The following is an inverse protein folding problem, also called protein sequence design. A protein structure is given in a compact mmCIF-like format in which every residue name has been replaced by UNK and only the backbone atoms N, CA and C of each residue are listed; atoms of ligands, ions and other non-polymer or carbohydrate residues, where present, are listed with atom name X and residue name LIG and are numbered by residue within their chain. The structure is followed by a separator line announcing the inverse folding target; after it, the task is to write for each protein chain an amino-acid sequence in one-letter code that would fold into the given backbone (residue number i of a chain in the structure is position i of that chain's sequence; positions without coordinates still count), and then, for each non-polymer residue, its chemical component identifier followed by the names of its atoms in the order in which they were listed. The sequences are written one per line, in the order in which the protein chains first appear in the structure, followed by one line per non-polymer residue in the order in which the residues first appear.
data_IF_781682424195
#
_entry.id   IF_781682424195
#
_cell.length_a   1.000
_cell.length_b   1.000
_cell.length_c   1.000
_cell.angle_alpha   90.00
_cell.angle_beta   90.00
_cell.angle_gamma   90.00
#
_symmetry.space_group_name_H-M   'P 1'
#
loop_
_entity.id
_entity.type
_entity.pdbx_description
1 polymer ?
#
# COMPACT_ATOMS: atom_id res chain seq x y z
N UNK A 1 -18.43 13.50 30.11
CA UNK A 1 -17.39 13.64 28.77
C UNK A 1 -16.91 12.13 29.12
N UNK A 2 -17.50 11.62 27.08
CA UNK A 2 -16.74 10.29 27.10
C UNK A 2 -15.23 10.22 27.16
N UNK A 3 -14.46 9.31 27.65
CA UNK A 3 -13.34 9.06 27.86
C UNK A 3 -13.02 7.81 26.92
N UNK A 4 -12.45 7.52 26.05
CA UNK A 4 -11.76 6.28 25.12
C UNK A 4 -10.27 6.01 25.42
N UNK A 5 -10.07 4.64 26.05
CA UNK A 5 -8.73 4.17 26.28
C UNK A 5 -8.55 2.99 25.45
N UNK A 6 -7.48 2.72 24.61
CA UNK A 6 -7.26 1.39 24.03
C UNK A 6 -6.70 0.59 24.87
N UNK A 7 -7.00 -0.72 23.91
CA UNK A 7 -6.78 -2.26 25.10
C UNK A 7 -6.98 -3.14 24.04
N UNK A 8 -6.10 -4.11 24.44
CA UNK A 8 -6.19 -5.60 23.84
C UNK A 8 -7.46 -6.82 24.17
N UNK A 9 -7.76 -6.64 23.36
CA UNK A 9 -9.24 -7.80 23.74
C UNK A 9 -8.37 -9.10 23.41
N UNK A 10 -8.58 -10.08 24.87
CA UNK A 10 -7.93 -11.50 24.51
C UNK A 10 -9.08 -12.44 25.98
N UNK A 11 -8.87 -13.60 25.04
CA UNK A 11 -10.08 -14.57 25.85
C UNK A 11 -11.36 -13.86 26.58
N UNK A 12 -11.76 -13.38 26.26
CA UNK A 12 -13.19 -12.52 26.89
C UNK A 12 -13.06 -11.56 27.68
N UNK A 13 -11.50 -11.22 28.02
CA UNK A 13 -11.20 -9.69 28.43
C UNK A 13 -10.77 -8.66 27.92
N UNK A 14 -10.59 -7.48 28.38
CA UNK A 14 -9.99 -6.20 27.86
C UNK A 14 -8.81 -5.94 29.12
N UNK A 15 -7.95 -5.76 28.43
CA UNK A 15 -6.65 -5.16 29.07
C UNK A 15 -6.45 -3.79 28.26
N UNK A 16 -6.49 -2.78 29.50
CA UNK A 16 -6.17 -1.61 29.34
C UNK A 16 -5.12 -0.97 28.78
N UNK A 17 -4.64 -0.55 28.08
CA UNK A 17 -2.91 0.64 27.98
C UNK A 17 -2.69 1.24 28.61
N UNK A 18 -4.18 2.03 29.04
CA UNK A 18 -3.83 3.09 29.94
C UNK A 18 -4.71 2.91 31.01
N UNK A 19 -4.25 3.03 32.15
CA UNK A 19 -5.32 2.82 33.39
C UNK A 19 -5.63 4.84 33.76
N UNK A 20 -7.08 4.31 33.95
CA UNK A 20 -7.52 6.09 34.06
C UNK A 20 -7.66 6.41 35.91
N UNK A 21 -6.72 7.32 35.81
CA UNK A 21 -6.43 7.42 37.33
C UNK A 21 -7.66 8.29 38.38
N UNK A 22 -8.95 8.49 37.80
CA UNK A 22 -9.90 9.04 38.37
C UNK A 22 -11.38 7.85 38.12
N UNK A 23 -11.04 6.85 37.72
CA UNK A 23 -12.33 5.78 37.60
C UNK A 23 -11.83 4.58 38.76
N UNK A 24 -12.86 4.46 39.34
CA UNK A 24 -12.86 3.35 40.30
C UNK A 24 -13.86 1.89 39.43
N UNK A 25 -14.68 2.34 39.19
CA UNK A 25 -15.91 2.03 39.05
C UNK A 25 -16.73 2.13 37.69
N UNK A 26 -16.85 1.78 36.24
CA UNK A 26 -17.74 2.33 35.67
C UNK A 26 -17.96 1.21 34.34
N UNK A 27 -19.44 1.62 33.39
CA UNK A 27 -20.15 0.97 32.39
C UNK A 27 -18.91 1.23 31.31
N UNK A 28 -18.75 0.25 30.68
CA UNK A 28 -18.06 0.53 29.22
C UNK A 28 -18.86 -0.34 27.92
N UNK A 29 -18.19 0.74 26.96
CA UNK A 29 -18.88 0.16 25.45
C UNK A 29 -17.78 -0.50 24.88
N UNK A 30 -17.36 -1.67 23.95
CA UNK A 30 -16.53 -2.15 23.21
C UNK A 30 -16.90 -2.13 21.99
N UNK A 31 -15.77 -1.81 21.81
CA UNK A 31 -15.62 -1.56 19.85
C UNK A 31 -14.68 -2.39 19.63
N UNK A 32 -14.68 -3.06 18.49
CA UNK A 32 -13.47 -4.11 17.72
C UNK A 32 -13.01 -3.36 16.73
N UNK A 33 -11.98 -2.98 17.01
CA UNK A 33 -11.33 -2.35 15.27
C UNK A 33 -11.04 -3.25 14.27
N UNK A 34 -11.27 -3.14 13.22
CA UNK A 34 -11.36 -3.89 12.08
C UNK A 34 -9.42 -4.11 11.78
N UNK A 35 -8.49 -5.27 11.79
CA UNK A 35 -6.80 -5.23 11.49
C UNK A 35 -6.96 -4.74 10.23
N UNK A 36 -6.55 -3.37 10.38
CA UNK A 36 -5.97 -3.63 8.62
C UNK A 36 -5.26 -4.25 8.10
N UNK A 37 -6.11 -5.06 7.14
CA UNK A 37 -5.39 -6.06 6.51
C UNK A 37 -3.96 -4.75 5.62
N UNK A 38 -2.76 -5.42 5.99
CA UNK A 38 -2.09 -5.21 5.14
C UNK A 38 -1.56 -5.55 3.54
N UNK A 39 -2.46 -5.78 3.14
CA UNK A 39 -3.10 -6.06 1.61
C UNK A 39 -4.17 -5.04 0.92
N UNK A 40 -4.07 -4.12 0.72
CA UNK A 40 -3.59 -4.13 -0.91
C UNK A 40 -2.60 -3.09 -1.21
N UNK A 41 -1.24 -2.70 -1.50
CA UNK A 41 -0.52 -2.04 -1.94
C UNK A 41 -1.20 -1.82 -3.07
N UNK A 42 -2.39 -1.43 -3.93
CA UNK A 42 -2.58 -1.02 -4.86
C UNK A 42 -1.18 -0.30 -6.04
N UNK A 43 -0.66 -0.88 -6.45
CA UNK A 43 0.90 -0.31 -7.08
C UNK A 43 0.40 0.10 -8.32
N UNK A 44 -0.31 1.86 -7.70
CA UNK A 44 -1.20 2.47 -8.89
C UNK A 44 -0.16 2.14 -10.17
N UNK A 45 1.11 2.21 -9.64
CA UNK A 45 1.95 2.09 -11.08
C UNK A 45 2.95 1.12 -10.89
N UNK A 46 2.48 0.06 -12.59
CA UNK A 46 3.64 -1.54 -12.00
C UNK A 46 4.36 -0.89 -13.79
N UNK A 47 6.16 -1.03 -14.01
CA UNK A 47 6.46 -0.34 -14.53
C UNK A 47 6.47 -2.01 -16.00
N UNK A 48 6.43 -1.49 -16.91
CA UNK A 48 6.28 -2.77 -18.51
C UNK A 48 4.94 -3.37 -18.30
N UNK A 49 3.64 -2.95 -19.33
CA UNK A 49 2.52 -3.63 -18.98
C UNK A 49 2.72 -4.48 -20.32
N UNK A 50 3.67 -5.68 -20.47
CA UNK A 50 3.66 -6.32 -21.41
C UNK A 50 3.19 -7.98 -20.82
N UNK A 51 2.24 -9.00 -21.40
CA UNK A 51 1.66 -10.14 -21.16
C UNK A 51 2.94 -11.26 -21.26
N UNK A 52 3.16 -11.46 -19.41
CA UNK A 52 3.85 -12.58 -19.25
C UNK A 52 4.19 -12.40 -18.19
N UNK A 53 5.28 -13.50 -17.45
CA UNK A 53 5.54 -13.51 -15.94
C UNK A 53 7.03 -13.18 -15.73
N UNK A 54 8.08 -12.73 -16.89
CA UNK A 54 8.97 -12.34 -17.25
C UNK A 54 9.43 -10.53 -16.90
N UNK A 55 10.52 -9.69 -16.45
CA UNK A 55 10.56 -8.83 -16.88
C UNK A 55 10.95 -8.03 -18.34
N UNK A 56 10.40 -7.13 -18.72
CA UNK A 56 11.38 -6.79 -19.74
C UNK A 56 12.50 -6.44 -19.76
N UNK A 57 13.78 -6.86 -20.88
CA UNK A 57 14.66 -6.82 -21.10
C UNK A 57 14.81 -5.67 -22.48
N UNK A 58 16.27 -4.93 -22.69
CA UNK A 58 16.54 -4.08 -23.75
C UNK A 58 15.81 -4.37 -24.84
N UNK A 59 16.29 -6.21 -25.21
CA UNK A 59 15.68 -6.67 -26.08
C UNK A 59 14.90 -6.87 -26.52
N UNK A 60 13.65 -6.31 -25.65
CA UNK A 60 12.29 -6.47 -26.15
C UNK A 60 11.83 -5.08 -26.60
N UNK A 61 12.59 -3.80 -25.98
CA UNK A 61 12.40 -2.64 -26.82
C UNK A 61 12.87 -2.73 -28.14
N UNK A 62 13.62 -3.24 -28.56
CA UNK A 62 14.39 -2.96 -30.12
C UNK A 62 13.86 -2.91 -31.07
N UNK A 63 11.84 -3.38 -31.05
CA UNK A 63 10.95 -2.89 -32.12
C UNK A 63 10.71 -1.75 -32.13
N UNK A 64 10.39 -1.15 -30.92
CA UNK A 64 10.00 0.15 -30.81
C UNK A 64 11.69 1.26 -30.55
N UNK A 65 12.76 0.78 -30.78
CA UNK A 65 13.94 1.45 -31.03
C UNK A 65 13.63 2.63 -32.70
N UNK A 66 13.95 3.97 -32.13
CA UNK A 66 13.59 4.95 -33.09
C UNK A 66 14.87 4.77 -33.83
N UNK A 67 14.84 4.49 -35.17
CA UNK A 67 15.86 4.58 -35.98
C UNK A 67 15.97 6.31 -36.89
N UNK A 68 15.01 6.87 -36.78
CA UNK A 68 14.88 8.17 -37.80
C UNK A 68 14.75 8.16 -38.71
N UNK A 69 14.08 8.55 -39.34
CA UNK A 69 13.64 8.98 -41.06
C UNK A 69 14.34 9.05 -42.07
N UNK A 70 15.23 8.04 -42.30
CA UNK A 70 16.11 8.42 -43.64
C UNK A 70 15.76 9.69 -44.86
N UNK A 71 14.69 9.92 -45.28
CA UNK A 71 14.28 10.76 -46.17
C UNK A 71 14.08 12.53 -45.53
N UNK A 72 13.80 12.35 -44.39
CA UNK A 72 14.38 13.71 -43.48
C UNK A 72 15.11 14.81 -43.92
N UNK A 73 15.87 14.19 -44.46
CA UNK A 73 17.54 14.55 -44.57
C UNK A 73 18.10 15.08 -43.12
N UNK A 74 17.54 14.85 -42.01
CA UNK A 74 17.82 15.38 -40.57
C UNK A 74 18.87 14.32 -39.72
N UNK A 75 20.40 14.73 -39.16
CA UNK A 75 20.99 13.79 -38.60
C UNK A 75 20.32 13.79 -37.16
N UNK A 76 20.11 12.42 -37.00
CA UNK A 76 19.26 12.27 -35.91
C UNK A 76 20.40 10.96 -34.68
N UNK A 77 21.68 11.44 -35.43
CA UNK A 77 22.49 10.59 -34.82
C UNK A 77 23.47 11.92 -33.51
N UNK A 78 22.79 12.32 -33.06
CA UNK A 78 23.43 13.39 -32.18
C UNK A 78 22.83 13.26 -30.33
#
# INVERSE_FOLDING_TARGET
MLQSIEGTYKDGKVELTELPSDVLESRVIVTFLEPKNPLQHSQIMTFGMFSGKNQSTEDDFGIAEFHGDREDYLDWSK
#
